data_IF_363080564627
#
_entry.id   IF_363080564627
#
_cell.length_a   1.000
_cell.length_b   1.000
_cell.length_c   1.000
_cell.angle_alpha   90.00
_cell.angle_beta   90.00
_cell.angle_gamma   90.00
#
_symmetry.space_group_name_H-M   'P 1'
#
loop_
_entity.id
_entity.type
_entity.pdbx_description
1 polymer ?
#
# COMPACT_ATOMS: atom_id res chain seq x y z
N UNK A 1 11.79 -12.16 1.22
CA UNK A 1 10.76 -12.50 0.73
C UNK A 1 9.95 -11.59 1.22
N UNK A 2 8.86 -10.60 0.35
CA UNK A 2 7.94 -9.95 1.36
C UNK A 2 6.36 -10.66 1.29
N UNK A 3 6.08 -10.46 2.56
CA UNK A 3 4.33 -10.74 3.08
C UNK A 3 3.88 -9.76 3.03
N UNK A 4 2.34 -10.13 2.18
CA UNK A 4 1.03 -9.14 1.53
C UNK A 4 -0.05 -10.18 2.35
N UNK A 5 -1.01 -9.01 2.70
CA UNK A 5 -2.49 -9.37 3.01
C UNK A 5 -3.20 -8.92 2.46
N UNK A 6 -4.07 -9.24 1.37
CA UNK A 6 -5.30 -8.98 1.30
C UNK A 6 -6.30 -8.90 2.31
N UNK A 7 -6.86 -7.68 2.46
CA UNK A 7 -7.88 -7.27 3.63
C UNK A 7 -8.86 -7.05 2.74
N UNK A 8 -10.62 -8.00 2.80
CA UNK A 8 -12.08 -7.53 1.90
C UNK A 8 -12.69 -7.58 3.31
N UNK A 9 -14.02 -6.87 2.96
CA UNK A 9 -14.84 -6.93 3.24
C UNK A 9 -15.59 -7.74 2.85
N UNK A 10 -16.24 -8.39 4.18
CA UNK A 10 -17.30 -9.71 3.52
C UNK A 10 -18.81 -9.12 3.20
N UNK A 11 -18.69 -9.46 1.85
CA UNK A 11 -20.17 -9.46 1.14
C UNK A 11 -21.02 -7.70 1.45
N UNK A 12 -19.74 -6.52 0.74
CA UNK A 12 -20.11 -5.63 1.28
C UNK A 12 -20.88 -4.68 0.27
N UNK A 13 -20.96 -4.97 -0.71
CA UNK A 13 -22.01 -4.55 -1.54
C UNK A 13 -23.29 -4.54 -1.10
N UNK A 14 -23.78 -5.99 -1.37
CA UNK A 14 -25.01 -6.23 -0.54
C UNK A 14 -25.86 -5.94 0.35
N UNK A 15 -24.47 -5.17 1.67
CA UNK A 15 -24.84 -4.50 2.95
C UNK A 15 -24.98 -3.38 2.94
N UNK A 16 -24.31 -2.56 2.00
CA UNK A 16 -24.37 -1.37 1.85
C UNK A 16 -26.04 -0.84 1.31
N UNK A 17 -26.48 -1.55 0.79
CA UNK A 17 -27.65 -1.59 0.21
C UNK A 17 -29.20 -2.20 0.63
N UNK A 18 -29.22 -2.90 1.63
CA UNK A 18 -29.98 -3.49 2.26
C UNK A 18 -30.15 -3.46 3.73
N UNK A 19 -31.33 -3.53 4.15
CA UNK A 19 -32.88 -3.71 2.95
C UNK A 19 -32.72 -2.38 2.52
N UNK A 20 -32.28 -0.93 2.65
CA UNK A 20 -32.68 0.31 1.85
C UNK A 20 -30.78 0.72 1.80
N UNK A 21 -30.46 1.79 0.94
CA UNK A 21 -29.30 2.40 0.59
C UNK A 21 -28.87 3.30 2.00
N UNK A 22 -27.70 2.93 2.54
CA UNK A 22 -26.75 3.94 3.60
C UNK A 22 -26.59 5.16 3.12
N UNK A 23 -26.23 6.20 3.70
CA UNK A 23 -25.75 7.44 3.36
C UNK A 23 -24.62 7.28 3.05
N UNK A 24 -24.03 7.93 2.06
CA UNK A 24 -23.07 7.72 1.51
C UNK A 24 -21.99 8.43 2.54
N UNK A 25 -22.18 9.09 3.59
CA UNK A 25 -21.28 10.06 4.27
C UNK A 25 -21.08 9.39 4.96
N UNK A 26 -22.37 7.99 5.51
CA UNK A 26 -21.90 7.07 6.54
C UNK A 26 -21.22 6.15 6.06
N UNK A 27 -21.29 5.75 4.80
CA UNK A 27 -20.12 5.02 4.18
C UNK A 27 -18.92 4.64 4.10
N UNK A 28 -18.61 6.76 4.15
CA UNK A 28 -17.24 7.31 4.01
C UNK A 28 -16.48 6.81 5.23
N UNK A 29 -17.32 7.58 6.63
CA UNK A 29 -17.03 7.66 7.69
C UNK A 29 -16.46 6.13 8.37
N UNK A 30 -17.49 4.92 8.21
CA UNK A 30 -17.15 3.51 8.43
C UNK A 30 -15.82 3.33 7.52
N UNK A 31 -15.89 3.52 6.51
CA UNK A 31 -14.77 2.88 5.27
C UNK A 31 -13.40 3.91 5.88
N UNK A 32 -13.22 5.02 6.57
CA UNK A 32 -12.42 5.64 6.74
C UNK A 32 -11.57 5.33 8.50
N UNK A 33 -12.86 4.95 9.48
CA UNK A 33 -12.52 4.40 10.43
C UNK A 33 -11.99 2.99 10.07
N UNK A 34 -12.58 2.06 9.42
CA UNK A 34 -12.08 0.84 9.40
C UNK A 34 -10.34 0.76 8.73
N UNK A 35 -10.46 1.44 7.70
CA UNK A 35 -9.11 1.64 7.39
C UNK A 35 -7.44 2.22 8.63
N UNK A 36 -8.53 3.28 8.68
CA UNK A 36 -7.71 3.31 10.46
C UNK A 36 -7.90 2.70 11.46
N UNK A 37 -8.42 1.97 12.18
CA UNK A 37 -7.87 0.52 12.75
C UNK A 37 -7.38 -0.42 12.74
N UNK A 38 -7.46 -1.22 10.88
CA UNK A 38 -6.66 -1.99 10.38
C UNK A 38 -5.13 -1.19 10.73
N UNK A 39 -5.17 0.07 10.18
CA UNK A 39 -3.42 0.30 9.88
C UNK A 39 -2.80 0.32 11.26
N UNK A 40 -3.36 0.48 13.33
CA UNK A 40 -3.18 0.91 13.78
C UNK A 40 -3.34 -0.28 14.02
N UNK A 41 -3.76 -1.62 14.13
CA UNK A 41 -3.45 -2.73 14.58
C UNK A 41 -2.06 -3.51 13.76
N UNK A 42 -2.25 -3.35 12.52
CA UNK A 42 -1.02 -3.82 11.55
C UNK A 42 0.25 -2.80 11.74
N UNK A 43 0.11 -1.74 12.11
CA UNK A 43 1.56 -0.84 12.54
C UNK A 43 2.03 -1.04 13.70
N UNK A 44 1.31 -1.25 14.87
CA UNK A 44 1.42 -2.11 15.80
C UNK A 44 2.24 -3.23 15.75
N UNK A 45 2.54 -3.99 14.73
CA UNK A 45 3.14 -5.30 14.24
C UNK A 45 4.47 -4.86 13.16
N UNK A 46 4.81 -3.51 13.07
CA UNK A 46 5.92 -2.89 11.87
C UNK A 46 5.28 -2.96 10.44
N UNK A 47 4.18 -3.39 10.45
CA UNK A 47 3.46 -3.56 9.28
C UNK A 47 2.76 -1.87 8.67
N UNK A 48 2.51 -1.99 7.54
CA UNK A 48 1.68 -0.84 6.99
C UNK A 48 0.99 -1.31 5.71
N UNK A 49 -0.33 -0.41 5.98
CA UNK A 49 -1.31 -0.64 5.03
C UNK A 49 -2.13 0.39 4.20
N UNK A 50 -2.47 -0.02 2.91
CA UNK A 50 -2.52 0.69 1.82
C UNK A 50 -3.73 0.67 1.63
N UNK A 51 -4.96 1.86 1.59
CA UNK A 51 -6.66 1.71 1.42
C UNK A 51 -7.30 1.48 0.09
N UNK A 52 -5.82 1.39 -1.21
CA UNK A 52 -6.60 0.39 -2.00
C UNK A 52 -7.95 0.91 -3.17
N UNK A 53 -9.32 0.46 -2.66
CA UNK A 53 -10.14 0.55 -2.98
C UNK A 53 -11.11 0.82 -1.64
N UNK A 54 -10.94 0.53 -0.46
CA UNK A 54 -11.42 0.33 0.66
C UNK A 54 -12.15 -0.53 0.71
N UNK A 55 -13.06 -1.30 -0.16
CA UNK A 55 -13.54 -2.43 0.13
C UNK A 55 -12.41 -3.38 0.54
N UNK A 56 -11.29 -3.41 -0.38
CA UNK A 56 -10.06 -4.14 -0.40
C UNK A 56 -8.85 -3.37 0.06
N UNK A 57 -8.43 -3.39 0.94
CA UNK A 57 -7.30 -3.41 1.72
C UNK A 57 -5.63 -3.89 1.85
N UNK A 58 -4.63 -3.42 0.62
CA UNK A 58 -3.90 -4.10 0.76
C UNK A 58 -2.76 -4.09 2.01
N UNK A 59 -1.97 -5.04 3.05
CA UNK A 59 -1.24 -4.83 4.18
C UNK A 59 0.54 -5.22 3.77
N UNK A 60 1.46 -4.86 3.66
CA UNK A 60 2.50 -5.08 4.25
C UNK A 60 2.68 -6.21 5.30
N UNK A 61 3.17 -7.34 5.86
CA UNK A 61 2.76 -8.13 6.87
C UNK A 61 4.00 -8.98 6.98
N UNK A 62 5.19 -8.22 6.58
CA UNK A 62 6.66 -8.94 7.03
C UNK A 62 6.37 -9.33 8.79
N UNK A 63 6.31 -10.47 9.20
CA UNK A 63 7.01 -10.73 10.60
C UNK A 63 5.43 -11.49 11.62
N UNK A 64 4.05 -10.60 10.95
CA UNK A 64 2.98 -11.18 11.47
C UNK A 64 2.26 -12.53 11.24
N UNK A 65 2.23 -13.35 12.27
CA UNK A 65 1.56 -14.99 12.30
C UNK A 65 0.04 -15.08 11.71
N UNK A 66 -0.44 -16.07 11.63
CA UNK A 66 -1.62 -16.57 11.49
C UNK A 66 -2.38 -15.95 12.97
N UNK A 67 -1.86 -15.97 14.38
CA UNK A 67 -2.64 -15.71 15.20
C UNK A 67 -2.57 -14.17 15.57
N UNK A 68 -2.03 -13.11 15.12
CA UNK A 68 -1.76 -12.04 14.75
C UNK A 68 -2.84 -11.42 13.81
N UNK A 69 -3.26 -12.17 12.87
CA UNK A 69 -4.39 -11.80 11.62
C UNK A 69 -5.83 -12.32 12.17
N UNK A 70 -5.91 -13.45 13.39
CA UNK A 70 -6.54 -13.89 13.57
C UNK A 70 -7.20 -12.57 14.82
N UNK A 71 -6.37 -12.10 15.38
CA UNK A 71 -6.95 -11.13 16.60
C UNK A 71 -7.23 -10.06 15.55
N UNK A 72 -7.07 -9.42 14.91
CA UNK A 72 -7.44 -8.32 14.31
C UNK A 72 -8.34 -8.50 13.23
N UNK A 73 -8.81 -9.72 12.77
CA UNK A 73 -10.11 -9.94 11.99
C UNK A 73 -11.09 -10.09 13.35
N UNK A 74 -10.74 -10.90 14.72
CA UNK A 74 -11.79 -10.74 15.87
C UNK A 74 -12.03 -9.29 16.45
N UNK A 75 -10.95 -8.71 16.15
CA UNK A 75 -11.55 -7.07 16.62
C UNK A 75 -12.14 -6.42 16.17
N UNK A 76 -11.97 -6.75 14.21
CA UNK A 76 -12.91 -5.80 13.91
C UNK A 76 -14.56 -6.32 13.62
N UNK A 77 -14.91 -7.63 13.88
CA UNK A 77 -16.16 -8.34 14.36
C UNK A 77 -16.84 -7.83 15.08
N UNK A 78 -15.81 -7.39 15.99
CA UNK A 78 -16.44 -7.31 17.76
C UNK A 78 -16.83 -5.69 17.92
N UNK A 79 -16.48 -5.03 16.67
CA UNK A 79 -16.48 -3.39 16.93
C UNK A 79 -17.37 -2.69 15.26
N UNK A 80 -17.18 -3.49 14.52
CA UNK A 80 -18.23 -3.23 13.49
C UNK A 80 -19.28 -4.01 12.80
N UNK A 81 -20.39 -3.47 12.26
CA UNK A 81 -21.59 -3.79 11.48
C UNK A 81 -21.08 -4.91 10.48
N UNK A 82 -19.61 -4.90 10.04
CA UNK A 82 -19.28 -5.66 8.98
C UNK A 82 -18.28 -6.76 9.69
N UNK A 83 -17.74 -8.04 8.86
CA UNK A 83 -16.88 -8.50 8.86
C UNK A 83 -15.58 -8.50 7.96
N UNK A 84 -14.18 -8.59 7.98
CA UNK A 84 -13.27 -9.12 6.98
C UNK A 84 -12.96 -10.61 6.87
N UNK A 85 -12.88 -10.60 5.20
CA UNK A 85 -11.76 -12.19 5.11
C UNK A 85 -10.14 -11.34 4.99
N UNK A 86 -9.72 -12.33 5.22
CA UNK A 86 -7.87 -12.32 4.86
C UNK A 86 -7.33 -12.96 3.81
N UNK A 87 -6.56 -12.88 2.86
CA UNK A 87 -5.74 -13.88 2.42
C UNK A 87 -4.27 -13.24 2.79
N UNK A 88 -3.55 -14.27 3.17
CA UNK A 88 -1.87 -13.90 3.04
C UNK A 88 -1.03 -14.69 2.15
N UNK A 89 0.24 -14.06 1.71
CA UNK A 89 0.88 -14.26 0.62
C UNK A 89 1.91 -14.13 0.73
N UNK A 90 3.66 -14.88 0.86
CA UNK A 90 4.86 -14.29 1.09
C UNK A 90 5.63 -14.69 -0.13
N UNK A 91 6.00 -13.83 -1.38
CA UNK A 91 7.02 -14.12 -3.03
C UNK A 91 8.45 -13.52 -2.16
N UNK A 92 9.21 -13.36 -3.55
CA UNK A 92 9.92 -12.34 -3.97
C UNK A 92 9.64 -11.40 -4.25
N UNK A 93 8.45 -11.01 -4.92
CA UNK A 93 8.43 -9.60 -5.27
C UNK A 93 6.79 -9.19 -4.70
N UNK A 94 6.68 -7.77 -4.39
CA UNK A 94 5.24 -7.60 -3.82
C UNK A 94 3.83 -7.98 -4.76
N UNK A 95 4.09 -7.61 -6.14
CA UNK A 95 3.06 -8.04 -6.96
C UNK A 95 2.75 -9.84 -6.81
N UNK A 96 3.53 -10.27 -7.23
CA UNK A 96 3.10 -12.01 -6.82
C UNK A 96 3.21 -12.34 -5.85
N UNK A 97 3.15 -11.48 -4.14
CA UNK A 97 3.02 -11.68 -2.74
C UNK A 97 1.55 -11.78 -2.67
N UNK A 98 0.68 -10.44 -3.51
CA UNK A 98 -0.50 -10.22 -3.28
C UNK A 98 -1.05 -10.96 -4.10
N UNK A 99 -0.91 -11.63 -5.22
CA UNK A 99 -1.55 -12.25 -6.44
C UNK A 99 -1.61 -13.73 -5.54
N UNK A 100 -0.87 -14.23 -5.10
CA UNK A 100 -1.18 -15.62 -4.32
C UNK A 100 -2.03 -14.72 -3.12
N UNK A 101 -2.04 -14.40 -2.18
CA UNK A 101 -3.00 -13.99 -0.88
C UNK A 101 -4.00 -14.21 -1.75
N UNK A 102 -4.58 -13.33 -2.67
CA UNK A 102 -5.82 -13.11 -3.73
C UNK A 102 -6.32 -14.44 -3.74
N UNK A 103 -5.59 -15.24 -4.66
CA UNK A 103 -5.92 -16.13 -4.61
C UNK A 103 -6.52 -17.65 -3.60
N UNK A 104 -6.17 -17.71 -2.67
CA UNK A 104 -5.73 -17.88 -1.39
C UNK A 104 -7.37 -17.89 -0.89
N UNK A 105 -7.63 -16.38 -0.80
CA UNK A 105 -9.17 -15.92 -0.76
C UNK A 105 -10.00 -16.05 -1.53
N UNK A 106 -9.70 -16.18 -2.92
CA UNK A 106 -10.59 -16.50 -4.32
C UNK A 106 -10.88 -18.07 -4.31
N UNK A 107 -10.08 -18.51 -3.53
CA UNK A 107 -10.83 -20.13 -3.49
C UNK A 107 -11.71 -20.70 -2.31
N UNK A 108 -11.47 -19.47 -1.37
CA UNK A 108 -12.96 -20.23 0.02
C UNK A 108 -14.28 -19.44 -0.99
N UNK A 109 -14.08 -18.64 -2.02
CA UNK A 109 -15.72 -18.53 -2.79
C UNK A 109 -15.65 -16.59 -3.28
N UNK A 110 -16.67 -16.27 -3.80
CA UNK A 110 -17.01 -15.20 -4.09
C UNK A 110 -16.99 -13.87 -3.20
N UNK A 111 -16.41 -12.74 -3.06
CA UNK A 111 -16.71 -11.06 -2.46
C UNK A 111 -17.98 -11.09 -2.04
N UNK A 112 -18.95 -11.43 -3.19
CA UNK A 112 -20.70 -11.20 -2.38
C UNK A 112 -21.16 -12.49 -1.92
N UNK A 113 -20.65 -13.92 -1.65
CA UNK A 113 -21.23 -14.80 -1.18
C UNK A 113 -21.18 -14.74 0.54
N UNK A 114 -22.59 -14.83 0.44
CA UNK A 114 -23.30 -14.68 1.93
C UNK A 114 -22.79 -15.87 2.77
N UNK A 115 -22.18 -16.82 2.28
CA UNK A 115 -21.82 -18.04 3.12
C UNK A 115 -20.15 -17.93 3.15
N UNK A 116 -19.27 -16.58 2.53
CA UNK A 116 -18.09 -16.87 3.02
C UNK A 116 -18.07 -15.19 4.30
N UNK A 117 -17.66 -15.56 5.43
CA UNK A 117 -17.38 -15.41 6.54
C UNK A 117 -16.55 -15.14 7.41
N UNK A 118 -15.61 -13.73 7.47
CA UNK A 118 -13.93 -14.24 8.35
C UNK A 118 -13.35 -15.43 8.00
N UNK A 119 -12.90 -15.54 6.56
CA UNK A 119 -12.21 -16.64 5.91
C UNK A 119 -10.91 -15.79 6.41
N UNK A 120 -9.82 -16.93 6.93
CA UNK A 120 -8.52 -16.37 6.71
C UNK A 120 -7.53 -17.58 6.38
N UNK A 121 -7.29 -16.94 5.01
CA UNK A 121 -6.72 -18.32 3.84
C UNK A 121 -5.25 -17.85 3.66
N UNK A 122 -4.70 -18.53 4.58
CA UNK A 122 -3.17 -18.60 4.33
C UNK A 122 -2.27 -19.65 3.67
N UNK A 123 -1.94 -19.14 2.29
CA UNK A 123 -0.80 -19.38 1.23
C UNK A 123 0.30 -19.82 1.77
N UNK A 124 0.70 -19.10 2.31
CA UNK A 124 2.60 -19.27 2.76
C UNK A 124 2.46 -18.10 3.53
N UNK A 125 3.36 -18.08 4.51
CA UNK A 125 3.94 -17.09 6.01
C UNK A 125 5.69 -17.44 5.86
N UNK A 126 6.00 -16.23 5.78
CA UNK A 126 7.79 -16.02 6.42
C UNK A 126 8.14 -16.88 7.02
N UNK A 127 8.08 -18.01 7.70
CA UNK A 127 8.65 -18.82 8.85
C UNK A 127 9.72 -18.13 9.82
N UNK A 128 11.00 -17.88 8.84
CA UNK A 128 11.78 -17.65 9.59
C UNK A 128 12.07 -15.67 9.46
N UNK A 129 12.82 -15.42 10.49
CA UNK A 129 12.50 -13.59 10.22
C UNK A 129 14.08 -13.43 9.17
N UNK A 130 14.97 -14.48 8.70
CA UNK A 130 16.14 -14.47 8.10
C UNK A 130 15.32 -14.27 6.68
N UNK A 131 14.54 -14.93 6.41
CA UNK A 131 13.76 -15.00 4.99
C UNK A 131 13.17 -13.63 5.18
N UNK A 132 13.10 -12.58 5.87
CA UNK A 132 12.52 -11.51 5.65
C UNK A 132 13.06 -10.34 5.21
N UNK A 133 12.69 -9.62 3.89
CA UNK A 133 13.35 -8.40 3.47
C UNK A 133 11.95 -7.25 2.79
N UNK A 134 12.09 -5.92 3.00
CA UNK A 134 10.84 -5.29 2.74
C UNK A 134 11.98 -3.98 1.82
N UNK A 135 11.28 -4.16 0.65
CA UNK A 135 12.36 -2.53 -0.20
C UNK A 135 11.25 -2.14 -0.55
N UNK A 136 11.28 -0.96 0.11
CA UNK A 136 10.27 0.54 0.38
C UNK A 136 11.03 1.94 -0.82
N UNK A 137 9.78 2.34 -1.71
CA UNK A 137 10.53 3.48 -2.11
C UNK A 137 9.32 4.36 -1.81
N UNK A 138 9.87 5.51 -1.20
CA UNK A 138 9.08 6.84 -0.78
C UNK A 138 9.03 7.85 -1.91
N UNK A 139 8.35 8.10 -2.70
CA UNK A 139 8.52 8.66 -4.39
C UNK A 139 7.48 9.84 -3.90
N UNK A 140 8.46 11.52 -4.16
CA UNK A 140 7.73 12.53 -3.94
C UNK A 140 7.79 13.56 -5.60
N UNK A 141 6.82 14.36 -5.78
CA UNK A 141 7.09 15.04 -6.57
C UNK A 141 7.46 16.30 -6.17
N UNK A 142 8.56 16.89 -7.18
CA UNK A 142 9.68 17.94 -7.17
C UNK A 142 8.66 19.24 -6.78
N UNK A 143 8.64 20.08 -5.93
CA UNK A 143 7.99 21.31 -5.72
C UNK A 143 6.48 21.98 -6.19
N UNK A 144 5.68 20.92 -5.89
CA UNK A 144 3.94 20.74 -5.96
C UNK A 144 3.46 21.71 -5.45
N UNK A 145 4.34 22.22 -4.25
CA UNK A 145 3.82 23.44 -3.77
C UNK A 145 3.66 24.78 -4.55
N UNK A 146 4.99 25.23 -5.15
CA UNK A 146 4.87 25.92 -5.62
C UNK A 146 4.86 26.48 -7.14
N UNK A 147 4.69 25.00 -7.89
CA UNK A 147 4.10 24.69 -9.13
C UNK A 147 2.86 24.77 -9.34
N UNK A 148 2.28 24.09 -8.70
CA UNK A 148 1.10 23.55 -8.09
C UNK A 148 0.01 24.16 -7.69
N UNK A 149 -0.11 23.92 -6.61
CA UNK A 149 -0.91 23.87 -5.09
C UNK A 149 -0.94 25.62 -5.02
N UNK A 150 0.02 26.29 -4.63
CA UNK A 150 -0.15 27.72 -5.21
C UNK A 150 -1.04 28.38 -6.12
N UNK A 151 -0.69 27.49 -6.83
CA UNK A 151 -1.33 28.61 -8.47
C UNK A 151 -2.42 27.88 -9.06
N UNK A 152 -2.60 26.16 -9.01
CA UNK A 152 -3.76 25.62 -9.28
C UNK A 152 -4.70 25.59 -8.69
N UNK A 153 -6.02 25.20 -8.91
CA UNK A 153 -6.96 24.81 -8.66
C UNK A 153 -6.55 23.65 -7.61
N UNK A 154 -7.14 23.44 -6.05
CA UNK A 154 -7.17 22.09 -5.47
C UNK A 154 -7.23 20.70 -6.41
N UNK A 155 -8.49 21.11 -7.30
CA UNK A 155 -8.71 19.98 -8.17
C UNK A 155 -7.79 19.59 -8.95
N UNK A 156 -7.41 20.88 -9.65
CA UNK A 156 -6.53 20.49 -10.72
C UNK A 156 -5.09 20.16 -10.51
N UNK A 157 -4.66 20.47 -9.08
CA UNK A 157 -3.12 19.99 -8.74
C UNK A 157 -3.99 18.11 -8.62
N UNK A 158 -4.89 17.55 -7.72
CA UNK A 158 -5.59 16.42 -7.70
C UNK A 158 -4.91 15.88 -8.92
N UNK A 159 -5.93 16.24 -9.77
CA UNK A 159 -5.51 15.97 -11.27
C UNK A 159 -4.35 15.52 -11.76
N UNK A 160 -3.11 16.45 -11.33
CA UNK A 160 -1.98 16.20 -12.38
C UNK A 160 -1.54 15.11 -11.24
N UNK A 161 -1.31 15.02 -9.64
CA UNK A 161 -1.20 14.05 -9.05
C UNK A 161 -1.30 12.45 -9.22
N UNK A 162 -2.90 12.91 -9.59
CA UNK A 162 -3.50 11.33 -9.99
C UNK A 162 -2.80 10.70 -11.43
N UNK A 163 -2.64 11.74 -12.55
CA UNK A 163 -1.61 11.66 -13.57
C UNK A 163 -0.76 11.16 -13.41
N UNK A 164 0.22 11.48 -12.35
CA UNK A 164 1.70 11.02 -12.07
C UNK A 164 1.54 9.32 -11.52
N UNK A 165 0.64 9.37 -10.88
CA UNK A 165 0.01 8.25 -10.02
C UNK A 165 -0.27 6.83 -11.25
N UNK A 166 -1.01 7.64 -12.16
CA UNK A 166 -1.45 6.38 -12.99
C UNK A 166 -0.29 5.83 -13.80
N UNK A 167 0.69 6.68 -14.00
CA UNK A 167 1.83 6.59 -15.26
C UNK A 167 2.86 5.44 -14.43
N UNK A 168 3.30 5.89 -13.13
CA UNK A 168 3.98 5.58 -12.29
C UNK A 168 3.65 4.03 -11.67
N UNK A 169 2.15 3.68 -11.86
CA UNK A 169 1.58 2.73 -10.98
C UNK A 169 1.39 1.43 -12.61
N UNK A 170 1.78 2.18 -13.79
CA UNK A 170 1.44 1.09 -14.72
C UNK A 170 3.14 0.91 -15.25
N UNK A 171 4.32 1.47 -15.09
CA UNK A 171 5.69 1.20 -15.08
C UNK A 171 5.98 0.11 -14.04
N UNK A 172 5.64 0.53 -12.33
CA UNK A 172 6.21 -0.06 -11.38
C UNK A 172 5.38 -1.89 -11.08
N UNK A 173 3.83 -1.73 -12.08
CA UNK A 173 3.52 -2.91 -12.01
C UNK A 173 4.00 -3.97 -12.75
N UNK A 174 4.41 -3.33 -14.34
CA UNK A 174 5.29 -4.55 -14.87
C UNK A 174 6.99 -4.81 -14.43
N UNK A 175 7.17 -4.49 -13.67
CA UNK A 175 8.54 -4.52 -13.08
C UNK A 175 8.39 -5.26 -11.66
N UNK A 176 7.15 -5.98 -11.00
CA UNK A 176 6.82 -6.44 -10.31
C UNK A 176 6.25 -5.86 -9.06
N UNK A 177 6.55 -4.62 -8.96
CA UNK A 177 6.29 -3.68 -7.55
C UNK A 177 4.68 -2.89 -7.67
N UNK A 178 4.04 -2.53 -6.45
CA UNK A 178 2.73 -2.03 -6.19
C UNK A 178 3.18 -0.44 -6.16
N UNK A 179 2.04 0.30 -6.25
CA UNK A 179 2.07 1.72 -5.99
C UNK A 179 0.83 2.37 -5.41
N UNK A 180 0.93 2.91 -4.50
CA UNK A 180 0.17 3.77 -3.11
C UNK A 180 0.22 5.34 -3.19
N UNK A 181 -1.02 5.95 -3.37
CA UNK A 181 -0.84 7.36 -2.52
C UNK A 181 -1.00 7.18 -1.28
N UNK A 182 -0.14 8.04 -0.52
CA UNK A 182 0.02 8.04 0.64
C UNK A 182 -0.48 9.50 1.55
N UNK A 183 -0.78 10.52 0.26
CA UNK A 183 -1.48 11.86 0.85
C UNK A 183 -0.22 13.10 0.04
N UNK A 184 -0.98 14.32 0.25
CA UNK A 184 -0.31 15.07 -0.53
C UNK A 184 0.03 15.01 -1.92
N UNK A 185 1.33 14.76 -2.58
CA UNK A 185 2.06 14.33 -3.48
C UNK A 185 3.52 13.07 -3.29
N UNK A 186 2.69 12.60 -2.52
CA UNK A 186 3.62 11.28 -2.06
C UNK A 186 3.21 9.87 -2.51
N UNK A 187 3.51 9.13 -2.89
CA UNK A 187 3.49 7.95 -3.12
C UNK A 187 4.32 6.78 -2.07
N UNK A 188 4.12 5.53 -1.58
CA UNK A 188 4.88 4.99 -1.22
C UNK A 188 5.11 3.71 -2.46
N UNK A 189 5.50 2.83 -2.95
CA UNK A 189 6.25 1.89 -3.55
C UNK A 189 6.83 0.49 -2.61
N UNK A 190 6.17 -0.60 -2.48
CA UNK A 190 6.63 -2.16 -2.09
C UNK A 190 7.30 -2.15 -3.30
N UNK A 191 8.38 -2.27 -3.40
CA UNK A 191 9.17 -2.77 -4.54
C UNK A 191 10.58 -4.02 -4.88
N UNK A 192 10.75 -5.14 -3.46
CA UNK A 192 11.38 -5.94 -3.65
C UNK A 192 12.37 -6.65 -4.97
N UNK A 193 13.25 -6.47 -5.61
CA UNK A 193 13.89 -6.78 -6.45
C UNK A 193 13.67 -5.77 -8.04
N UNK A 194 13.33 -4.42 -7.30
CA UNK A 194 14.03 -3.32 -8.17
C UNK A 194 14.68 -2.70 -7.77
N UNK A 195 15.69 -2.66 -9.35
CA UNK A 195 16.89 -1.73 -9.34
C UNK A 195 16.48 -0.45 -9.06
N UNK A 196 17.91 0.36 -8.60
CA UNK A 196 18.24 1.96 -8.41
C UNK A 196 18.13 2.07 -9.93
N UNK A 197 18.41 1.92 -10.60
CA UNK A 197 18.94 2.21 -12.19
C UNK A 197 17.07 2.25 -12.97
N UNK A 198 16.36 1.40 -12.19
CA UNK A 198 15.22 1.18 -12.89
C UNK A 198 14.42 1.97 -12.24
N UNK A 199 14.31 2.42 -11.16
CA UNK A 199 13.56 3.25 -10.66
C UNK A 199 13.68 4.53 -10.95
N UNK A 200 15.45 4.40 -11.42
CA UNK A 200 15.38 6.17 -11.95
C UNK A 200 15.27 6.71 -13.27
N UNK A 201 14.91 5.28 -13.88
CA UNK A 201 14.51 5.94 -15.34
C UNK A 201 13.60 6.05 -15.26
N UNK A 202 12.36 4.98 -14.41
CA UNK A 202 10.92 5.30 -14.78
C UNK A 202 10.46 6.63 -14.40
N UNK A 203 11.40 7.26 -13.02
CA UNK A 203 11.14 8.78 -12.49
C UNK A 203 12.07 9.75 -14.05
N UNK A 204 12.53 9.67 -14.43
CA UNK A 204 13.24 10.77 -16.10
C UNK A 204 12.26 10.36 -16.75
N UNK A 205 11.98 9.13 -16.98
CA UNK A 205 10.54 8.93 -18.46
C UNK A 205 9.02 9.85 -18.51
N UNK A 206 8.84 10.07 -17.26
CA UNK A 206 7.55 10.81 -16.19
C UNK A 206 8.23 12.08 -16.59
N UNK A 207 9.37 12.80 -16.36
CA UNK A 207 9.81 14.01 -16.30
C UNK A 207 9.28 14.06 -17.58
N UNK A 208 10.10 13.39 -18.56
CA UNK A 208 10.11 13.52 -20.23
C UNK A 208 8.70 14.19 -20.83
N UNK A 209 7.85 12.85 -20.30
CA UNK A 209 6.72 12.69 -20.75
C UNK A 209 5.38 13.80 -20.25
N UNK A 210 5.45 13.79 -19.29
CA UNK A 210 4.26 15.02 -18.20
C UNK A 210 4.81 15.73 -17.75
N UNK A 211 6.04 16.43 -17.27
CA UNK A 211 6.70 17.24 -17.18
C UNK A 211 6.81 17.60 -15.81
N UNK A 212 6.78 16.29 -15.52
CA UNK A 212 6.94 16.01 -13.70
C UNK A 212 7.98 15.47 -13.12
N UNK A 213 8.47 16.57 -12.82
CA UNK A 213 9.24 15.92 -12.07
C UNK A 213 9.46 15.28 -10.68
N UNK A 214 10.42 14.32 -10.32
CA UNK A 214 10.10 13.07 -8.91
C UNK A 214 11.67 13.25 -8.47
N UNK A 215 11.70 12.48 -7.19
CA UNK A 215 12.81 11.64 -6.84
C UNK A 215 12.07 11.05 -5.60
N UNK A 216 13.02 10.10 -5.37
CA UNK A 216 12.53 8.90 -4.06
C UNK A 216 13.54 8.42 -2.91
N UNK A 217 13.12 8.28 -2.11
CA UNK A 217 14.00 8.29 -0.75
C UNK A 217 14.17 6.18 -0.89
N UNK A 218 14.54 5.35 -0.80
CA UNK A 218 14.41 4.04 -1.06
C UNK A 218 15.39 3.48 0.31
N UNK A 219 14.34 2.80 0.96
CA UNK A 219 14.48 2.01 2.48
C UNK A 219 14.61 0.58 2.14
N UNK A 220 15.47 -0.23 2.75
CA UNK A 220 15.81 -1.36 2.79
C UNK A 220 15.36 -1.73 4.81
N UNK A 221 14.97 -2.70 5.10
CA UNK A 221 14.92 -3.39 5.94
C UNK A 221 13.86 -5.19 6.03
N UNK A 222 14.03 -5.29 7.04
CA UNK A 222 13.39 -6.40 7.33
C UNK A 222 11.58 -6.43 7.89
N UNK A 223 11.03 -5.74 8.00
CA UNK A 223 9.82 -5.03 7.63
C UNK A 223 10.04 -4.07 7.20
N UNK A 224 8.10 -3.23 7.11
CA UNK A 224 7.76 -2.47 6.09
C UNK A 224 7.64 -1.19 7.35
N UNK A 225 7.58 -1.33 8.57
CA UNK A 225 7.65 0.47 9.23
C UNK A 225 9.13 0.73 9.06
N UNK A 226 9.99 0.01 9.37
CA UNK A 226 11.64 0.30 8.99
C UNK A 226 12.27 0.62 7.73
N UNK A 227 11.28 0.03 6.51
CA UNK A 227 11.85 0.13 5.52
C UNK A 227 10.91 1.65 4.78
N UNK A 228 9.98 1.81 4.95
CA UNK A 228 9.82 2.84 5.17
C UNK A 228 10.12 4.19 5.93
N UNK A 229 10.51 4.00 7.07
CA UNK A 229 11.22 5.23 7.91
C UNK A 229 12.48 5.67 6.91
N UNK A 230 13.28 4.85 6.43
CA UNK A 230 14.15 4.59 6.11
C UNK A 230 14.34 5.31 4.66
N UNK A 231 13.17 4.96 3.65
CA UNK A 231 12.94 6.01 2.74
C UNK A 231 12.65 7.10 3.02
N UNK A 232 12.06 7.37 3.99
CA UNK A 232 11.63 8.92 4.34
C UNK A 232 13.28 9.78 4.41
N UNK A 233 14.36 8.79 5.46
CA UNK A 233 15.63 9.61 6.03
C UNK A 233 16.34 10.04 3.95
N UNK A 234 16.39 8.95 3.26
CA UNK A 234 16.67 9.15 2.16
C UNK A 234 15.74 10.17 1.43
N UNK A 235 14.48 10.81 1.47
CA UNK A 235 14.11 11.69 0.82
C UNK A 235 14.76 13.07 1.49
N UNK A 236 14.52 12.98 2.56
CA UNK A 236 15.23 14.43 3.27
C UNK A 236 16.65 14.33 2.92
N UNK A 237 17.69 13.43 2.50
CA UNK A 237 19.12 13.82 2.66
C UNK A 237 18.94 14.55 0.72
N UNK A 238 18.20 13.94 -0.09
CA UNK A 238 17.77 13.84 -1.69
C UNK A 238 17.50 15.78 -1.33
N UNK A 239 16.21 16.64 0.08
CA UNK A 239 16.16 17.63 0.35
C UNK A 239 17.71 18.41 0.77
N UNK A 240 18.08 17.77 1.13
CA UNK A 240 18.88 18.88 1.93
C UNK A 240 20.10 18.97 0.11
N UNK A 241 20.69 17.86 -0.36
CA UNK A 241 20.88 18.11 -1.57
C UNK A 241 20.60 18.94 -2.49
N UNK A 242 19.43 20.09 -2.48
CA UNK A 242 18.63 20.40 -3.40
C UNK A 242 18.10 20.25 -4.28
N UNK A 243 17.86 18.92 -3.78
CA UNK A 243 16.86 17.38 -5.23
C UNK A 243 18.22 17.77 -6.37
N UNK A 244 19.14 17.64 -6.32
CA UNK A 244 20.28 16.65 -7.71
C UNK A 244 20.14 15.36 -7.83
N UNK A 245 20.02 14.74 -6.79
CA UNK A 245 19.63 13.37 -6.53
C UNK A 245 18.13 12.69 -7.37
N UNK A 246 18.27 12.12 -8.29
CA UNK A 246 16.57 11.54 -8.53
C UNK A 246 16.57 10.42 -7.03
N UNK A 247 17.44 9.77 -6.37
CA UNK A 247 17.15 8.40 -5.59
C UNK A 247 18.48 8.79 -4.75
N UNK A 248 17.95 8.38 -3.46
CA UNK A 248 19.02 7.96 -2.28
C UNK A 248 18.80 6.89 -1.58
N UNK A 249 19.39 5.98 -1.07
CA UNK A 249 19.17 4.38 -0.50
C UNK A 249 19.97 4.68 0.87
N UNK A 250 18.85 3.76 1.81
CA UNK A 250 19.19 3.29 3.12
C UNK A 250 19.05 2.07 3.27
N UNK A 251 19.62 1.82 3.56
CA UNK A 251 19.97 -0.08 4.87
C UNK A 251 19.87 -0.30 5.96
N UNK A 252 19.68 -0.71 6.70
CA UNK A 252 19.86 -0.88 7.61
C UNK A 252 21.24 -2.17 7.74
N UNK A 253 22.14 -2.17 8.55
CA UNK A 253 23.04 -3.34 8.62
C UNK A 253 22.62 -4.04 9.66
#
# INVERSE_FOLDING_TARGET
MIQMTLIQIDNYGPWTVTPRPRTESDLQILQAELFADVQRQIAAKKGLVFFTRFDNLLAVTNGLNEEDHMRIQRSIRNRYPITISMGVGAAETAHEAQRLATIALQKEGGAQSSGRKEILAINNLIENPEDSFVQAAHIDINSVTETLTDIESAFDTSFMVNKAQHYLMTKLREKGALLFFIGGDNFMSPCNGLSEEDLTNILKEIDEEIGIGLKAGIGRADNMEDAAYMADIGLEIIREGNNKEWIHVIEEL
#
